data_IF_171479772062
#
_entry.id   IF_171479772062
#
_cell.length_a   1.000
_cell.length_b   1.000
_cell.length_c   1.000
_cell.angle_alpha   90.00
_cell.angle_beta   90.00
_cell.angle_gamma   90.00
#
_symmetry.space_group_name_H-M   'P 1'
#
loop_
_entity.id
_entity.type
_entity.pdbx_description
1 polymer ?
#
# COMPACT_ATOMS: atom_id res chain seq x y z
N UNK A 1 11.55 12.13 -10.14
CA UNK A 1 11.98 10.38 -9.85
C UNK A 1 11.09 9.54 -10.08
N UNK A 2 11.17 8.57 -10.81
CA UNK A 2 10.54 7.63 -10.73
C UNK A 2 10.45 6.60 -9.61
N UNK A 3 9.44 6.47 -8.99
CA UNK A 3 9.49 5.22 -7.69
C UNK A 3 9.16 4.07 -7.82
N UNK A 4 10.49 3.36 -8.05
CA UNK A 4 10.70 1.83 -8.29
C UNK A 4 10.83 1.26 -7.10
N UNK A 5 10.59 1.23 -5.99
CA UNK A 5 10.77 0.79 -4.83
C UNK A 5 10.37 0.99 -3.19
N UNK A 6 9.88 0.58 -2.30
CA UNK A 6 10.12 1.09 -1.11
C UNK A 6 11.01 2.14 -0.73
N UNK A 7 12.25 2.16 -0.94
CA UNK A 7 12.94 3.01 -0.53
C UNK A 7 13.05 4.75 -1.32
N UNK A 8 12.85 3.94 -2.61
CA UNK A 8 12.85 5.42 -3.43
C UNK A 8 11.69 5.95 -3.17
N UNK A 9 10.44 5.72 -2.57
CA UNK A 9 9.10 5.91 -2.08
C UNK A 9 9.01 7.12 -0.47
N UNK A 10 10.31 5.88 0.38
CA UNK A 10 10.68 6.47 1.21
C UNK A 10 11.12 8.27 1.17
N UNK A 11 12.01 7.90 0.48
CA UNK A 11 13.06 8.94 -0.40
C UNK A 11 12.68 9.85 -0.46
N UNK A 12 11.32 9.96 -1.47
CA UNK A 12 10.64 10.90 -2.08
C UNK A 12 10.10 11.35 -0.96
N UNK A 13 9.60 10.89 0.22
CA UNK A 13 8.76 11.32 0.94
C UNK A 13 9.41 12.55 1.75
N UNK A 14 10.58 12.09 2.44
CA UNK A 14 11.61 13.08 3.00
C UNK A 14 11.99 14.36 2.39
N UNK A 15 12.10 14.21 0.96
CA UNK A 15 12.23 15.21 -0.29
C UNK A 15 11.59 16.55 -0.40
N UNK A 16 10.17 15.90 -0.11
CA UNK A 16 8.84 16.75 0.10
C UNK A 16 9.10 18.03 0.96
N UNK A 17 9.18 19.52 0.71
CA UNK A 17 8.75 20.87 1.28
C UNK A 17 8.48 20.83 2.58
N UNK A 18 7.06 20.18 2.61
CA UNK A 18 6.26 19.72 3.58
C UNK A 18 6.10 18.08 3.92
N UNK A 19 6.04 17.91 5.36
CA UNK A 19 6.10 16.96 6.22
C UNK A 19 5.39 16.07 5.73
N UNK A 20 5.24 14.77 5.27
CA UNK A 20 4.45 13.95 4.56
C UNK A 20 4.03 12.40 5.83
N UNK A 21 2.62 12.14 5.84
CA UNK A 21 2.30 11.10 6.65
C UNK A 21 1.80 10.12 5.34
N UNK A 22 2.77 8.93 5.67
CA UNK A 22 2.79 8.07 4.88
C UNK A 22 1.26 6.97 5.40
N UNK A 23 0.46 6.54 4.08
CA UNK A 23 -0.49 5.60 4.43
C UNK A 23 -0.37 4.36 3.30
N UNK A 24 -0.37 3.29 3.91
CA UNK A 24 -0.34 1.94 3.88
C UNK A 24 -1.56 1.00 3.87
N UNK A 25 -1.94 0.47 2.80
CA UNK A 25 -3.18 -0.38 2.80
C UNK A 25 -2.52 -1.92 2.23
N UNK A 26 -2.86 -2.89 2.91
CA UNK A 26 -2.17 -4.04 2.92
C UNK A 26 -3.58 -4.93 2.37
N UNK A 27 -3.39 -6.20 1.46
CA UNK A 27 -4.60 -6.68 0.82
C UNK A 27 -3.81 -8.37 0.42
N UNK A 28 -4.64 -8.88 0.57
CA UNK A 28 -4.43 -10.71 -0.01
C UNK A 28 -5.26 -10.14 -0.96
N UNK A 29 -4.70 -11.15 -1.81
CA UNK A 29 -5.17 -11.85 -3.11
C UNK A 29 -5.83 -12.94 -3.30
N UNK A 30 -7.37 -12.73 -3.05
CA UNK A 30 -7.91 -14.22 -3.52
C UNK A 30 -8.84 -14.66 -4.79
N UNK A 31 -9.26 -15.56 -5.10
CA UNK A 31 -9.87 -16.15 -6.38
C UNK A 31 -11.17 -16.15 -5.93
N UNK A 32 -11.92 -15.22 -6.57
CA UNK A 32 -13.46 -15.19 -6.28
C UNK A 32 -14.06 -16.18 -6.59
N UNK A 33 -15.41 -16.77 -5.91
CA UNK A 33 -16.10 -17.82 -6.01
C UNK A 33 -16.64 -18.25 -7.35
N UNK A 34 -16.97 -16.95 -8.33
CA UNK A 34 -17.23 -16.72 -9.79
C UNK A 34 -16.21 -16.77 -10.42
N UNK A 35 -15.27 -17.24 -10.26
CA UNK A 35 -14.04 -17.15 -11.09
C UNK A 35 -13.96 -17.98 -12.87
N UNK A 36 -13.69 -17.04 -14.04
CA UNK A 36 -13.73 -18.26 -14.52
C UNK A 36 -12.03 -18.73 -15.14
N UNK A 37 -11.97 -20.08 -15.97
CA UNK A 37 -10.84 -20.66 -15.80
C UNK A 37 -9.48 -19.50 -16.27
N UNK A 38 -9.85 -18.83 -16.80
CA UNK A 38 -8.88 -17.99 -16.89
C UNK A 38 -8.39 -16.76 -16.45
N UNK A 39 -9.11 -16.72 -15.78
CA UNK A 39 -9.20 -15.55 -14.36
C UNK A 39 -8.30 -16.72 -12.95
N UNK A 40 -8.57 -18.01 -12.54
CA UNK A 40 -7.74 -19.24 -12.24
C UNK A 40 -6.20 -19.05 -12.42
N UNK A 41 -6.06 -19.30 -13.57
CA UNK A 41 -4.86 -19.91 -14.44
C UNK A 41 -4.10 -18.54 -14.01
N UNK A 42 -4.64 -17.41 -14.14
CA UNK A 42 -3.90 -15.85 -13.70
C UNK A 42 -3.26 -15.88 -12.64
N UNK A 43 -4.70 -16.27 -11.46
CA UNK A 43 -4.63 -16.07 -9.99
C UNK A 43 -2.88 -16.83 -9.86
N UNK A 44 -3.22 -18.50 -10.16
CA UNK A 44 -2.41 -19.09 -9.62
C UNK A 44 -0.64 -18.90 -10.25
N UNK A 45 -0.75 -18.01 -11.21
CA UNK A 45 0.57 -17.95 -12.13
C UNK A 45 0.73 -15.90 -11.35
N UNK A 46 -0.07 -15.83 -10.20
CA UNK A 46 0.51 -14.58 -9.49
C UNK A 46 0.16 -13.39 -9.97
N UNK A 47 -0.74 -13.14 -10.79
CA UNK A 47 -1.21 -12.14 -11.37
C UNK A 47 -2.64 -11.98 -11.65
N UNK A 48 -3.67 -11.55 -11.02
CA UNK A 48 -5.08 -11.35 -10.61
C UNK A 48 -5.75 -12.21 -9.44
N UNK A 49 -6.76 -11.93 -10.05
CA UNK A 49 -7.87 -12.08 -8.33
C UNK A 49 -8.05 -10.83 -8.04
N UNK A 50 -9.68 -11.05 -7.25
CA UNK A 50 -9.75 -9.71 -6.18
C UNK A 50 -8.65 -9.81 -4.86
N UNK A 51 -8.64 -7.91 -5.18
CA UNK A 51 -7.72 -7.74 -3.80
C UNK A 51 -8.67 -7.03 -2.62
N UNK A 52 -8.37 -7.53 -1.82
CA UNK A 52 -9.32 -7.68 -0.23
C UNK A 52 -8.03 -6.81 0.65
N UNK A 53 -8.69 -5.66 0.89
CA UNK A 53 -8.31 -4.72 2.17
C UNK A 53 -8.07 -5.52 3.72
N UNK A 54 -6.87 -5.98 4.08
CA UNK A 54 -6.86 -6.68 5.68
C UNK A 54 -6.97 -5.76 6.51
N UNK A 55 -5.73 -4.64 6.48
CA UNK A 55 -5.15 -4.00 7.03
C UNK A 55 -4.72 -2.42 6.68
N UNK A 56 -4.70 -1.23 7.14
CA UNK A 56 -4.34 -0.13 7.10
C UNK A 56 -3.62 0.30 8.10
N UNK A 57 -2.59 1.34 7.61
CA UNK A 57 -1.47 1.41 8.79
C UNK A 57 -1.07 3.06 8.42
N UNK A 58 -0.90 4.03 9.02
CA UNK A 58 -0.44 5.49 8.98
C UNK A 58 0.69 5.49 9.29
N UNK A 59 1.26 6.41 9.15
CA UNK A 59 3.17 6.04 9.70
C UNK A 59 3.83 7.30 9.28
N UNK A 60 4.30 8.30 9.95
CA UNK A 60 5.35 9.34 9.55
C UNK A 60 6.52 8.34 8.94
N UNK A 61 7.52 9.34 7.96
CA UNK A 61 8.68 8.86 7.21
C UNK A 61 9.68 8.57 8.37
N UNK A 62 9.81 9.23 9.57
CA UNK A 62 10.58 9.20 10.47
C UNK A 62 10.41 7.96 11.43
N UNK A 63 9.04 7.20 11.10
CA UNK A 63 8.82 6.00 12.09
C UNK A 63 9.02 4.77 11.46
N UNK A 64 9.40 5.00 10.09
CA UNK A 64 9.68 3.67 9.16
C UNK A 64 11.16 3.34 8.51
N UNK A 65 11.41 2.31 8.97
CA UNK A 65 13.00 2.16 8.63
C UNK A 65 13.19 1.72 7.65
N UNK A 66 13.55 0.32 6.92
CA UNK A 66 12.88 -0.39 5.67
C UNK A 66 12.18 -1.12 5.68
N UNK A 67 11.84 -1.74 4.13
CA UNK A 67 10.12 -2.41 3.85
C UNK A 67 10.03 -3.18 4.91
N UNK A 68 11.78 -4.19 4.80
CA UNK A 68 11.71 -5.57 5.95
C UNK A 68 10.99 -5.23 7.52
N UNK A 69 11.38 -4.17 8.17
CA UNK A 69 10.40 -3.71 9.32
C UNK A 69 8.98 -3.10 9.30
N UNK A 70 8.31 -3.05 8.22
CA UNK A 70 6.90 -2.66 8.06
C UNK A 70 6.52 -3.79 7.71
N UNK A 71 6.84 -4.68 7.12
CA UNK A 71 6.43 -6.48 6.84
C UNK A 71 6.65 -7.19 8.31
N UNK A 72 7.95 -6.88 8.99
CA UNK A 72 7.64 -7.39 9.77
C UNK A 72 6.41 -6.88 11.07
N UNK A 73 6.26 -5.99 11.60
CA UNK A 73 5.49 -5.13 12.27
C UNK A 73 3.95 -5.77 11.61
N UNK A 74 3.68 -5.79 10.07
CA UNK A 74 2.58 -6.26 9.83
C UNK A 74 2.66 -8.23 9.87
N UNK A 75 3.65 -8.60 10.25
CA UNK A 75 3.09 -10.57 10.77
C UNK A 75 2.31 -10.26 12.35
N UNK A 76 2.94 -9.35 13.10
CA UNK A 76 2.52 -9.57 14.32
C UNK A 76 1.05 -9.01 14.63
N UNK A 77 0.07 -8.80 13.58
CA UNK A 77 -1.52 -8.65 13.65
C UNK A 77 -1.65 -10.31 13.23
N UNK A 78 -1.46 -11.20 12.88
CA UNK A 78 -1.75 -12.53 12.78
C UNK A 78 -2.16 -12.53 11.20
N UNK A 79 -2.19 -11.14 10.38
CA UNK A 79 -2.75 -11.19 8.96
C UNK A 79 -1.63 -11.67 7.86
N UNK A 80 -2.11 -12.24 7.00
CA UNK A 80 -1.72 -12.90 5.47
C UNK A 80 -2.11 -11.87 4.69
N UNK A 81 -0.99 -11.04 4.19
CA UNK A 81 -1.14 -10.21 2.99
C UNK A 81 -0.39 -10.44 1.47
N UNK A 82 -0.59 -10.02 0.18
CA UNK A 82 0.42 -10.33 -0.79
C UNK A 82 0.85 -9.06 -1.36
N UNK A 83 -0.16 -8.09 -0.99
CA UNK A 83 0.44 -6.91 -1.59
C UNK A 83 0.14 -5.98 -0.75
N UNK A 84 0.84 -4.44 -0.78
CA UNK A 84 0.99 -3.21 -0.06
C UNK A 84 0.91 -2.51 -0.93
N UNK A 85 -0.46 -1.33 -0.77
CA UNK A 85 -0.66 -0.22 -1.23
C UNK A 85 -0.34 1.09 -0.89
N UNK A 86 0.77 2.39 -1.26
CA UNK A 86 1.46 3.02 -0.60
C UNK A 86 0.61 4.36 -1.38
N UNK A 87 0.68 5.62 -0.43
CA UNK A 87 0.06 6.62 -0.73
C UNK A 87 0.69 7.72 0.21
N UNK A 88 0.71 8.99 -0.16
CA UNK A 88 1.80 9.91 0.83
C UNK A 88 0.43 10.99 0.77
N UNK A 89 0.44 11.56 2.22
CA UNK A 89 -0.63 12.43 2.37
C UNK A 89 0.33 14.37 2.87
N UNK A 90 0.39 15.13 2.26
CA UNK A 90 0.93 16.01 2.79
C UNK A 90 0.79 17.13 3.86
N UNK A 91 1.63 17.05 4.50
CA UNK A 91 1.18 18.54 5.46
C UNK A 91 1.00 19.65 5.36
N UNK A 92 0.33 20.50 5.75
CA UNK A 92 0.18 22.22 6.19
C UNK A 92 1.21 22.96 7.19
N UNK A 93 1.37 23.93 6.49
CA UNK A 93 2.10 24.95 7.23
C UNK A 93 3.59 24.41 7.68
N UNK A 94 4.44 23.07 7.34
CA UNK A 94 5.71 22.49 8.43
C UNK A 94 5.30 21.54 9.21
N UNK A 95 3.67 21.39 9.27
CA UNK A 95 3.27 20.19 10.28
C UNK A 95 2.85 18.92 9.40
N UNK A 96 3.21 17.90 10.19
CA UNK A 96 2.66 16.94 9.71
C UNK A 96 1.40 16.85 9.83
N UNK A 97 0.55 15.27 8.87
CA UNK A 97 -0.81 15.36 9.04
C UNK A 97 -1.27 14.55 10.32
N UNK A 98 -2.26 14.73 11.18
CA UNK A 98 -1.94 13.88 12.01
C UNK A 98 -2.90 12.67 11.48
N UNK A 99 -2.49 11.30 12.65
CA UNK A 99 -3.27 10.29 12.31
C UNK A 99 -4.64 10.35 12.20
N UNK A 100 -5.64 11.52 13.06
CA UNK A 100 -6.92 11.44 12.54
C UNK A 100 -7.28 12.16 11.15
N UNK A 101 -6.12 12.68 10.82
CA UNK A 101 -6.39 13.53 9.04
C UNK A 101 -6.10 12.22 7.99
N UNK A 102 -5.30 11.14 8.87
CA UNK A 102 -5.61 9.74 7.40
C UNK A 102 -6.27 9.01 7.79
N UNK A 103 -7.12 8.80 8.71
CA UNK A 103 -8.55 8.12 8.69
C UNK A 103 -9.47 8.13 7.27
N UNK A 104 -9.81 9.53 7.35
CA UNK A 104 -10.36 9.71 5.71
C UNK A 104 -10.06 9.14 4.66
N UNK A 105 -8.64 9.47 4.76
CA UNK A 105 -7.80 8.93 2.96
C UNK A 105 -7.94 7.73 3.35
N UNK A 106 -7.45 7.13 4.33
CA UNK A 106 -7.36 5.46 4.40
C UNK A 106 -8.76 5.15 3.79
N UNK A 107 -9.50 5.73 4.31
CA UNK A 107 -11.00 4.76 4.16
C UNK A 107 -11.28 4.61 2.45
N UNK A 108 -10.98 6.06 1.95
CA UNK A 108 -11.27 6.08 0.49
C UNK A 108 -10.15 4.83 -0.41
N UNK A 109 -8.94 4.97 0.18
CA UNK A 109 -8.13 4.10 -0.45
C UNK A 109 -8.54 2.46 -0.32
N UNK A 110 -9.09 1.59 0.96
CA UNK A 110 -9.78 0.85 1.29
C UNK A 110 -10.93 0.58 0.03
N UNK A 111 -11.86 1.27 -0.03
CA UNK A 111 -12.93 1.79 -1.19
C UNK A 111 -12.22 1.64 -2.34
N UNK A 112 -10.92 2.21 -2.92
CA UNK A 112 -10.84 2.12 -4.04
C UNK A 112 -10.02 1.23 -4.45
N UNK A 113 -9.67 0.40 -3.87
CA UNK A 113 -8.95 -1.05 -3.83
C UNK A 113 -10.30 -1.95 -3.91
N UNK A 114 -11.04 -2.06 -3.09
CA UNK A 114 -11.70 -2.87 -3.52
C UNK A 114 -13.09 -2.25 -4.87
N UNK A 115 -12.85 -1.47 -5.83
CA UNK A 115 -13.18 -0.99 -6.65
C UNK A 115 -12.35 -1.46 -8.18
N UNK A 116 -11.15 -1.33 -7.74
CA UNK A 116 -10.10 -2.22 -8.48
C UNK A 116 -9.07 -0.88 -8.85
N UNK A 117 -9.56 0.44 -8.47
CA UNK A 117 -9.26 1.46 -8.52
C UNK A 117 -8.04 2.15 -8.00
N UNK A 118 -6.86 1.01 -8.09
CA UNK A 118 -5.84 0.94 -7.75
C UNK A 118 -4.39 2.19 -8.89
N UNK A 119 -4.70 2.29 -10.10
CA UNK A 119 -3.77 3.06 -10.69
C UNK A 119 -2.77 3.76 -9.96
N UNK A 120 -3.68 5.00 -9.56
CA UNK A 120 -3.21 5.85 -8.28
C UNK A 120 -2.51 5.74 -7.02
N UNK A 121 -1.96 4.73 -6.87
CA UNK A 121 -1.73 3.86 -5.81
C UNK A 121 -0.12 3.64 -6.11
N UNK A 122 1.00 3.61 -5.36
CA UNK A 122 2.40 2.86 -5.60
C UNK A 122 2.10 1.44 -4.50
N UNK A 123 2.03 0.35 -5.18
CA UNK A 123 2.32 -0.52 -4.73
C UNK A 123 3.18 -1.55 -4.93
N UNK A 124 3.71 -2.51 -3.62
CA UNK A 124 4.96 -3.15 -3.49
C UNK A 124 4.18 -4.34 -2.78
N UNK A 125 5.59 -5.59 -3.75
CA UNK A 125 5.31 -6.96 -2.94
C UNK A 125 6.06 -7.23 -1.57
N UNK A 126 5.84 -8.16 -1.30
CA UNK A 126 6.09 -8.69 -0.09
C UNK A 126 7.99 -8.62 0.07
N UNK A 127 8.69 -8.22 -1.41
CA UNK A 127 10.21 -8.02 -1.11
C UNK A 127 10.00 -6.60 -1.05
N UNK A 128 9.30 -5.37 -1.42
CA UNK A 128 9.17 -4.19 -1.14
C UNK A 128 9.48 -3.65 -2.91
N UNK A 129 9.45 -4.11 -3.26
CA UNK A 129 9.72 -3.90 -5.17
C UNK A 129 8.26 -3.69 -5.53
N UNK A 130 8.56 -2.58 -6.67
CA UNK A 130 7.36 -1.92 -7.06
C UNK A 130 6.68 -2.91 -8.09
N UNK A 131 5.30 -3.04 -7.84
CA UNK A 131 4.23 -3.52 -8.98
C UNK A 131 3.87 -3.18 -9.42
N UNK A 132 3.65 -3.11 -10.92
CA UNK A 132 3.18 -2.34 -11.95
C UNK A 132 2.10 -3.18 -12.16
N UNK A 133 0.62 -2.72 -12.35
CA UNK A 133 -0.35 -3.10 -13.04
C UNK A 133 -0.38 -2.24 -14.55
N UNK A 134 -0.65 -3.46 -15.17
CA UNK A 134 -1.05 -2.99 -16.65
C UNK A 134 -2.40 -3.30 -17.33
#
# INVERSE_FOLDING_TARGET
MNITSYADFLHAAHAQPEPQRLLFVFAEAELPDQHTPGQQERFQSGGGGALTPIMCVDKLPDELSDFAGLADESRHTGQRWDIVFAASMPGKDGAAPSSSDAEKPLKMMIDSIHRGAIEKFLAFDRNGDAVQFF
#
